data_IF_756744822049
#
_entry.id   IF_756744822049
#
_cell.length_a   1.000
_cell.length_b   1.000
_cell.length_c   1.000
_cell.angle_alpha   90.00
_cell.angle_beta   90.00
_cell.angle_gamma   90.00
#
_symmetry.space_group_name_H-M   'P 1'
#
loop_
_entity.id
_entity.type
_entity.pdbx_description
1 polymer ?
#
# COMPACT_ATOMS: atom_id res chain seq x y z
N UNK A 1 -4.29 -12.36 10.65
CA UNK A 1 -3.82 -11.40 10.20
C UNK A 1 -3.15 -12.05 8.71
N UNK A 2 -3.57 -12.23 7.65
CA UNK A 2 -2.53 -12.48 6.22
C UNK A 2 -0.99 -12.31 6.74
N UNK A 3 -0.38 -13.34 6.20
CA UNK A 3 0.95 -13.59 6.58
C UNK A 3 1.58 -14.44 5.15
N UNK A 4 2.87 -14.51 5.40
CA UNK A 4 3.83 -15.17 4.15
C UNK A 4 2.92 -16.56 3.91
N UNK A 5 2.85 -17.03 3.00
CA UNK A 5 2.12 -18.48 2.47
C UNK A 5 1.14 -18.05 2.35
N UNK A 6 -0.10 -17.21 2.78
CA UNK A 6 -1.33 -17.05 2.65
C UNK A 6 -1.88 -16.52 1.17
N UNK A 7 -2.79 -16.96 0.77
CA UNK A 7 -3.47 -16.04 -0.28
C UNK A 7 -3.90 -14.54 0.09
N UNK A 8 -3.25 -13.57 -0.78
CA UNK A 8 -3.84 -12.01 -0.40
C UNK A 8 -5.82 -12.16 -0.83
N UNK A 9 -5.92 -11.25 0.49
CA UNK A 9 -7.26 -10.80 0.33
C UNK A 9 -7.77 -10.28 -0.83
N UNK A 10 -8.80 -10.51 -1.31
CA UNK A 10 -9.27 -9.71 -2.72
C UNK A 10 -10.06 -8.54 -2.58
N UNK A 11 -9.61 -7.56 -3.42
CA UNK A 11 -10.77 -6.34 -2.72
C UNK A 11 -11.07 -5.82 -4.11
N UNK A 12 -11.66 -4.79 -4.16
CA UNK A 12 -12.55 -3.98 -5.67
C UNK A 12 -12.34 -2.69 -4.80
N UNK A 13 -11.77 -1.56 -5.15
CA UNK A 13 -11.75 -0.09 -4.20
C UNK A 13 -11.64 0.88 -5.40
N UNK A 14 -11.51 1.99 -5.47
CA UNK A 14 -11.31 3.68 -5.69
C UNK A 14 -9.92 3.43 -6.44
N UNK A 15 -9.37 3.56 -6.81
CA UNK A 15 -7.57 3.77 -7.31
C UNK A 15 -7.61 5.71 -8.00
N UNK A 16 -6.72 6.41 -6.75
CA UNK A 16 -6.34 7.52 -7.52
C UNK A 16 -5.29 7.20 -8.41
N UNK A 17 -5.23 7.76 -9.34
CA UNK A 17 -4.53 7.91 -10.40
C UNK A 17 -4.13 9.40 -11.15
N UNK A 18 -4.64 10.58 -10.53
CA UNK A 18 -4.62 11.66 -10.70
C UNK A 18 -6.22 12.37 -11.54
N UNK A 19 -6.86 10.84 -11.75
CA UNK A 19 -8.32 10.87 -12.20
C UNK A 19 -8.92 9.80 -10.84
N UNK A 20 -10.08 9.30 -10.94
CA UNK A 20 -10.57 8.35 -9.77
C UNK A 20 -10.75 6.80 -11.02
N UNK A 21 -10.64 6.04 -10.81
CA UNK A 21 -10.42 4.98 -11.46
C UNK A 21 -10.91 3.62 -10.70
N UNK A 22 -11.00 2.34 -10.77
CA UNK A 22 -10.82 1.00 -10.25
C UNK A 22 -10.02 0.39 -10.59
N UNK A 23 -9.65 -0.01 -9.50
CA UNK A 23 -8.85 -1.58 -9.08
C UNK A 23 -9.15 -2.87 -8.45
N UNK A 24 -9.35 -3.85 -9.13
CA UNK A 24 -9.55 -5.26 -8.41
C UNK A 24 -8.15 -5.80 -8.54
N UNK A 25 -7.65 -6.68 -7.05
CA UNK A 25 -6.81 -6.95 -6.84
C UNK A 25 -5.82 -8.22 -8.19
N UNK A 26 -6.72 -8.87 -8.21
CA UNK A 26 -6.81 -10.40 -9.17
C UNK A 26 -6.17 -9.40 -10.31
N UNK A 27 -6.99 -8.49 -11.26
CA UNK A 27 -7.04 -8.35 -12.45
C UNK A 27 -5.90 -8.05 -12.57
N UNK A 28 -5.15 -6.75 -11.82
CA UNK A 28 -3.99 -6.29 -11.72
C UNK A 28 -2.75 -7.25 -11.26
N UNK A 29 -3.23 -8.25 -10.85
CA UNK A 29 -2.19 -9.42 -10.56
C UNK A 29 -1.60 -10.56 -11.89
N UNK A 30 -2.27 -10.52 -13.03
CA UNK A 30 -2.09 -10.76 -14.39
C UNK A 30 -1.33 -10.25 -14.93
N UNK A 31 -1.34 -8.86 -14.73
CA UNK A 31 -0.14 -7.76 -15.86
C UNK A 31 0.98 -7.15 -15.19
N UNK A 32 0.83 -7.06 -13.64
CA UNK A 32 2.04 -6.01 -12.92
C UNK A 32 2.08 -6.72 -11.68
N UNK A 33 2.33 -8.24 -11.28
CA UNK A 33 2.94 -8.98 -10.52
C UNK A 33 3.79 -8.47 -10.44
N UNK A 34 5.01 -9.15 -9.40
CA UNK A 34 4.75 -8.75 -8.33
C UNK A 34 4.21 -7.52 -7.49
N UNK A 35 2.75 -6.93 -6.72
CA UNK A 35 2.77 -6.20 -6.09
C UNK A 35 2.75 -5.82 -5.37
N UNK A 36 3.27 -4.43 -4.64
CA UNK A 36 3.79 -3.74 -3.14
C UNK A 36 2.60 -3.29 -3.04
N UNK A 37 2.00 -3.61 -1.90
CA UNK A 37 0.70 -2.84 -0.86
C UNK A 37 1.58 -2.03 0.29
N UNK A 38 1.56 -0.87 0.38
CA UNK A 38 1.78 -0.12 0.80
C UNK A 38 0.47 0.53 1.90
N UNK A 39 0.43 0.21 3.22
CA UNK A 39 -0.60 0.58 3.82
C UNK A 39 -0.06 1.81 4.62
N UNK A 40 -1.00 2.81 4.94
CA UNK A 40 -0.26 4.21 5.58
C UNK A 40 -1.68 4.80 6.45
N UNK A 41 -1.51 5.37 7.75
CA UNK A 41 -2.72 5.74 8.45
C UNK A 41 -3.42 6.80 7.60
N UNK A 42 -2.39 7.66 7.29
CA UNK A 42 -3.48 8.81 6.19
C UNK A 42 -2.53 9.89 5.32
N UNK A 43 -2.96 10.09 5.08
CA UNK A 43 -2.12 11.16 3.71
C UNK A 43 -2.09 12.65 4.67
N UNK A 44 -1.19 13.56 3.91
CA UNK A 44 -0.53 14.82 4.84
C UNK A 44 -0.23 14.43 5.99
N UNK A 45 0.42 13.43 7.03
CA UNK A 45 1.31 13.19 8.03
C UNK A 45 2.44 12.74 7.12
N UNK A 46 3.17 13.37 8.68
CA UNK A 46 4.49 13.60 8.38
C UNK A 46 5.61 12.79 8.20
N UNK A 47 5.05 11.08 8.48
CA UNK A 47 6.18 10.01 8.42
C UNK A 47 5.58 9.17 7.58
N UNK A 48 3.91 9.02 6.59
CA UNK A 48 3.57 8.83 5.60
C UNK A 48 3.83 9.35 4.75
N UNK A 49 4.23 10.95 4.54
CA UNK A 49 4.59 11.74 3.25
C UNK A 49 5.84 10.80 3.08
N UNK A 50 6.96 11.37 4.33
CA UNK A 50 8.06 10.55 4.16
C UNK A 50 8.13 8.82 3.51
N UNK A 51 7.56 8.02 3.86
CA UNK A 51 7.24 7.02 3.23
C UNK A 51 7.31 6.73 1.89
N UNK A 52 5.78 7.13 1.46
CA UNK A 52 5.46 7.24 -0.12
C UNK A 52 6.67 7.84 -0.47
N UNK A 53 6.76 9.11 0.07
CA UNK A 53 8.15 9.78 -0.94
C UNK A 53 9.50 9.13 -1.63
N UNK A 54 9.58 8.06 -0.19
CA UNK A 54 11.12 7.09 -0.48
C UNK A 54 10.61 5.74 -0.99
N UNK A 55 9.12 5.30 -1.49
CA UNK A 55 8.89 4.73 -2.43
C UNK A 55 9.02 4.94 -3.62
N UNK A 56 8.85 6.56 -4.08
CA UNK A 56 8.69 7.38 -5.04
C UNK A 56 10.77 7.13 -5.65
N UNK A 57 11.14 7.71 -4.45
CA UNK A 57 12.95 7.84 -5.12
C UNK A 57 13.11 6.24 -5.76
N UNK A 58 12.89 5.42 -5.01
CA UNK A 58 13.06 4.04 -5.39
C UNK A 58 12.23 2.68 -6.46
N UNK A 59 11.51 3.74 -6.60
CA UNK A 59 10.36 3.59 -7.79
C UNK A 59 11.14 2.20 -8.95
N UNK A 60 12.08 3.22 -9.80
CA UNK A 60 12.75 2.98 -10.86
C UNK A 60 13.33 1.39 -10.54
N UNK A 61 13.88 1.07 -9.27
CA UNK A 61 14.21 0.02 -8.93
C UNK A 61 13.08 -1.33 -8.90
N UNK A 62 11.89 -0.99 -8.85
CA UNK A 62 10.98 -1.82 -8.71
C UNK A 62 10.29 -1.82 -9.98
N UNK A 63 10.46 -1.18 -10.74
CA UNK A 63 10.24 -1.09 -12.56
C UNK A 63 10.81 -1.67 -13.29
N UNK A 64 12.46 -1.64 -12.72
CA UNK A 64 13.16 -2.63 -13.12
C UNK A 64 13.37 -4.18 -12.62
N UNK A 65 12.20 -4.77 -11.56
CA UNK A 65 12.12 -5.62 -11.28
C UNK A 65 10.29 -6.51 -12.11
N UNK A 66 9.82 -5.69 -12.83
CA UNK A 66 8.50 -5.44 -13.01
C UNK A 66 7.52 -5.44 -12.31
N UNK A 67 7.92 -5.15 -10.98
CA UNK A 67 6.95 -4.84 -9.61
C UNK A 67 6.06 -3.59 -9.68
N UNK A 68 4.70 -3.85 -9.37
CA UNK A 68 4.07 -2.20 -9.29
C UNK A 68 3.93 -2.00 -7.92
N UNK A 69 3.56 -0.29 -7.47
CA UNK A 69 3.36 0.07 -5.75
C UNK A 69 2.26 0.38 -5.94
N UNK A 70 1.74 0.04 -5.33
CA UNK A 70 0.62 1.03 -4.59
C UNK A 70 0.46 1.16 -3.17
N UNK A 71 -0.04 2.64 -2.77
CA UNK A 71 -0.11 3.24 -1.77
C UNK A 71 -1.66 2.93 -1.42
N UNK A 72 -2.13 2.59 0.31
CA UNK A 72 -3.87 1.91 0.56
C UNK A 72 -3.67 3.42 1.98
N UNK A 73 -4.77 3.33 1.40
CA UNK A 73 -5.05 4.42 3.07
C UNK A 73 -6.77 4.48 3.07
N UNK A 74 -7.33 5.17 3.97
CA UNK A 74 -8.28 4.82 4.31
C UNK A 74 -9.38 6.55 3.48
N UNK A 75 -8.13 7.56 2.93
CA UNK A 75 -8.68 8.26 2.91
C UNK A 75 -9.70 8.10 1.50
N UNK A 76 -10.06 9.33 1.48
CA UNK A 76 -10.85 9.12 0.10
C UNK A 76 -10.33 9.50 -1.17
N UNK A 77 -10.43 9.34 -2.34
CA UNK A 77 -9.72 9.02 -3.96
C UNK A 77 -9.37 10.40 -4.21
N UNK A 78 -10.01 11.44 -3.69
CA UNK A 78 -9.83 12.68 -3.79
C UNK A 78 -8.57 13.29 -2.78
N UNK A 79 -8.72 13.34 -1.48
CA UNK A 79 -7.51 13.49 -0.64
C UNK A 79 -6.06 13.33 -1.36
N UNK A 80 -6.49 11.44 -1.85
CA UNK A 80 -5.20 10.90 -2.26
C UNK A 80 -4.65 11.35 -3.54
N UNK A 81 -5.48 12.18 -4.08
CA UNK A 81 -5.08 12.82 -5.71
C UNK A 81 -4.40 13.73 -5.38
N UNK A 82 -5.15 14.59 -4.20
CA UNK A 82 -4.44 15.69 -3.96
C UNK A 82 -2.95 15.81 -3.45
N UNK A 83 -2.78 14.57 -2.39
CA UNK A 83 -1.53 14.24 -1.79
C UNK A 83 -0.49 13.93 -2.98
N UNK A 84 -1.23 13.10 -3.50
CA UNK A 84 -0.06 12.48 -4.78
C UNK A 84 0.71 13.67 -5.73
N UNK A 85 -0.19 14.50 -5.83
CA UNK A 85 -0.14 16.05 -6.24
C UNK A 85 0.90 16.77 -5.75
N UNK A 86 0.76 16.94 -4.40
CA UNK A 86 1.51 17.76 -4.19
C UNK A 86 2.97 16.91 -3.88
N UNK A 87 3.02 16.25 -3.62
CA UNK A 87 4.24 15.49 -3.84
C UNK A 87 5.13 14.82 -4.64
N UNK A 88 4.52 15.19 -5.77
CA UNK A 88 4.91 14.73 -7.24
C UNK A 88 5.18 13.34 -7.26
N UNK A 89 4.30 12.46 -6.85
CA UNK A 89 4.48 10.50 -7.08
C UNK A 89 3.80 10.28 -8.20
N UNK A 90 4.44 8.91 -8.79
CA UNK A 90 4.19 8.66 -10.09
C UNK A 90 3.64 7.88 -9.48
N UNK A 91 3.22 6.84 -8.58
CA UNK A 91 2.50 5.53 -8.55
C UNK A 91 1.14 5.68 -7.77
N UNK A 92 0.19 4.99 -7.81
CA UNK A 92 -1.00 5.39 -7.61
C UNK A 92 -2.00 4.75 -6.10
N UNK A 93 -2.70 5.06 -5.42
CA UNK A 93 -3.12 4.70 -4.53
C UNK A 93 -4.90 4.43 -4.58
N UNK A 94 -4.51 3.53 -3.67
CA UNK A 94 -5.73 2.59 -3.39
C UNK A 94 -6.88 3.48 -2.06
N UNK A 95 -7.85 3.75 -2.42
CA UNK A 95 -8.85 3.96 -1.46
C UNK A 95 -9.36 2.90 -1.08
N UNK A 96 -9.05 2.92 0.21
CA UNK A 96 -10.23 2.01 1.07
C UNK A 96 -11.03 3.02 2.39
N UNK A 97 -11.81 3.83 1.27
CA UNK A 97 -12.38 4.55 2.38
C UNK A 97 -13.97 3.98 3.17
N UNK A 98 -14.40 3.01 2.75
CA UNK A 98 -15.23 1.81 3.41
C UNK A 98 -14.30 1.37 4.81
N UNK A 99 -13.14 1.14 4.39
CA UNK A 99 -12.44 0.54 5.79
C UNK A 99 -12.37 -0.62 5.36
N UNK A 100 -12.93 -1.70 4.84
CA UNK A 100 -13.12 -3.11 4.05
C UNK A 100 -11.56 -3.33 3.70
N UNK A 101 -10.81 -3.30 3.30
CA UNK A 101 -9.40 -4.14 3.04
C UNK A 101 -8.57 -3.94 3.99
N UNK A 102 -8.65 -2.73 4.73
CA UNK A 102 -7.49 -3.20 6.24
C UNK A 102 -8.53 -3.61 7.04
N UNK A 103 -9.50 -4.04 7.42
CA UNK A 103 -10.11 -5.42 7.88
C UNK A 103 -10.03 -6.76 7.66
N UNK A 104 -10.15 -6.76 5.97
CA UNK A 104 -9.95 -8.22 5.31
C UNK A 104 -8.32 -8.51 5.79
N UNK A 105 -7.25 -7.28 5.96
CA UNK A 105 -5.70 -7.43 6.37
C UNK A 105 -5.81 -7.52 7.41
N UNK A 106 -6.58 -7.29 8.45
CA UNK A 106 -6.15 -7.30 9.67
C UNK A 106 -5.48 -6.05 10.34
N UNK A 107 -5.36 -4.60 9.56
CA UNK A 107 -4.47 -3.73 9.98
C UNK A 107 -4.82 -2.78 10.40
N UNK A 108 -6.30 -2.59 10.93
CA UNK A 108 -6.72 -1.91 11.29
C UNK A 108 -6.21 -1.49 12.64
N UNK A 109 -6.52 -0.40 13.09
CA UNK A 109 -5.78 0.55 14.27
C UNK A 109 -6.61 2.28 14.73
N UNK A 110 -6.22 2.83 16.35
CA UNK A 110 -6.79 3.54 16.35
C UNK A 110 -5.83 4.92 16.75
N UNK A 111 -6.06 6.02 16.89
CA UNK A 111 -5.35 6.79 17.09
C UNK A 111 -5.74 7.56 18.33
N UNK A 112 -6.42 7.45 19.41
CA UNK A 112 -6.99 7.48 20.62
C UNK A 112 -6.72 9.07 21.02
N UNK A 113 -5.74 9.55 21.01
CA UNK A 113 -5.42 10.48 21.50
C UNK A 113 -5.12 11.97 20.33
N UNK A 114 -5.84 11.24 18.90
CA UNK A 114 -6.25 12.33 18.51
C UNK A 114 -7.59 12.30 17.97
N UNK A 115 -7.91 11.51 18.08
CA UNK A 115 -9.65 11.07 18.25
C UNK A 115 -9.75 10.42 16.46
N UNK A 116 -8.80 9.80 15.75
CA UNK A 116 -8.55 9.30 14.98
C UNK A 116 -9.19 7.34 14.78
N UNK A 117 -9.69 7.03 13.75
CA UNK A 117 -10.56 5.35 14.45
C UNK A 117 -10.07 4.66 13.07
N UNK A 118 -10.15 3.62 12.93
CA UNK A 118 -10.27 3.03 11.76
C UNK A 118 -9.36 2.94 10.71
N UNK A 119 -8.17 3.29 11.21
CA UNK A 119 -7.05 3.62 10.03
C UNK A 119 -6.09 2.32 9.69
N UNK A 120 -5.44 2.67 9.16
CA UNK A 120 -4.41 1.06 8.99
C UNK A 120 -3.13 1.18 9.72
N UNK A 121 -2.47 0.31 10.09
CA UNK A 121 -1.74 0.42 10.72
C UNK A 121 -0.37 0.52 9.59
N UNK A 122 0.84 0.87 9.67
CA UNK A 122 1.60 1.15 8.93
C UNK A 122 1.94 -0.20 8.19
N UNK A 123 2.15 -0.96 6.92
CA UNK A 123 2.34 -2.05 6.78
C UNK A 123 2.68 -2.50 5.37
N UNK A 124 3.40 -3.52 5.00
CA UNK A 124 3.63 -3.55 3.61
C UNK A 124 3.47 -5.13 2.87
N UNK A 125 2.92 -5.68 2.11
CA UNK A 125 2.96 -6.67 1.83
C UNK A 125 3.25 -6.60 0.39
N UNK A 126 3.70 -8.05 -0.21
CA UNK A 126 4.43 -8.33 -1.40
C UNK A 126 3.79 -9.44 -2.01
N UNK A 127 3.15 -9.50 -3.06
CA UNK A 127 1.50 -10.36 -3.65
C UNK A 127 2.48 -10.83 -4.93
N UNK A 128 2.68 -11.99 -5.09
CA UNK A 128 2.95 -13.19 -6.45
C UNK A 128 1.99 -13.29 -7.26
N UNK A 129 2.25 -13.49 -8.65
CA UNK A 129 1.62 -13.36 -9.84
C UNK A 129 0.23 -14.58 -9.50
N UNK A 130 0.22 -15.77 -8.56
CA UNK A 130 -0.36 -16.54 -7.96
C UNK A 130 -1.20 -16.01 -6.65
N UNK A 131 -0.86 -15.05 -6.46
CA UNK A 131 -1.97 -14.05 -5.82
C UNK A 131 -1.44 -14.26 -3.93
N UNK A 132 -0.06 -15.25 -4.12
CA UNK A 132 0.31 -15.18 -2.93
C UNK A 132 1.00 -14.54 -1.73
N UNK A 133 1.01 -13.89 -0.33
CA UNK A 133 1.50 -12.84 0.08
C UNK A 133 3.06 -13.80 0.04
N UNK A 134 4.04 -13.02 -0.41
CA UNK A 134 5.37 -13.72 -0.07
C UNK A 134 6.72 -12.78 0.98
N UNK A 135 5.88 -11.66 1.51
CA UNK A 135 6.48 -10.78 2.39
C UNK A 135 5.39 -9.92 2.70
N UNK A 136 5.48 -10.06 4.24
CA UNK A 136 4.34 -8.99 5.22
C UNK A 136 5.67 -8.63 6.66
N UNK A 137 5.05 -7.56 6.71
CA UNK A 137 5.17 -6.41 7.55
C UNK A 137 4.68 -5.71 8.17
N UNK A 138 4.37 -5.81 9.45
CA UNK A 138 3.30 -4.90 9.69
C UNK A 138 3.92 -4.20 11.55
N UNK A 139 3.89 -2.87 11.43
CA UNK A 139 4.07 -2.32 12.46
C UNK A 139 2.81 -1.71 13.22
N UNK A 140 3.18 -1.96 14.60
CA UNK A 140 1.93 -1.93 15.71
C UNK A 140 2.18 0.48 15.61
N UNK A 141 3.86 0.77 16.09
CA UNK A 141 3.67 1.79 15.96
C UNK A 141 4.10 2.71 14.60
N UNK A 142 3.21 3.91 14.33
CA UNK A 142 3.14 4.52 13.36
C UNK A 142 4.00 5.54 12.84
N UNK A 143 4.46 5.57 13.93
CA UNK A 143 6.66 5.80 13.15
C UNK A 143 7.55 5.37 12.72
N UNK A 144 6.97 4.31 12.94
CA UNK A 144 8.64 3.19 12.19
C UNK A 144 8.20 3.03 10.63
N UNK A 145 9.35 3.72 10.13
CA UNK A 145 9.16 3.35 8.71
C UNK A 145 9.33 1.43 8.06
N UNK A 146 8.91 1.27 7.05
CA UNK A 146 9.37 -0.10 6.67
C UNK A 146 10.67 -0.46 6.49
N UNK A 147 11.66 -0.99 6.13
CA UNK A 147 12.95 -1.74 5.91
C UNK A 147 12.84 -1.36 4.28
N UNK A 148 12.57 -1.07 3.59
CA UNK A 148 12.80 -0.72 2.09
C UNK A 148 14.00 -1.49 1.43
N UNK A 149 14.70 -2.11 1.99
CA UNK A 149 15.80 -2.91 1.34
C UNK A 149 15.49 -4.28 1.13
N UNK A 150 14.88 -4.68 2.52
CA UNK A 150 13.69 -5.71 2.46
C UNK A 150 12.68 -6.06 1.66
N UNK A 151 11.72 -4.96 1.11
CA UNK A 151 10.88 -5.14 0.10
C UNK A 151 11.46 -5.10 -0.95
N UNK A 152 12.44 -4.79 -1.19
CA UNK A 152 13.15 -4.88 -2.82
C UNK A 152 13.36 -6.15 -2.54
N UNK A 153 14.07 -6.81 -1.96
CA UNK A 153 14.99 -8.07 -2.00
C UNK A 153 13.36 -9.12 -2.04
N UNK A 154 12.53 -9.05 -1.17
CA UNK A 154 11.68 -9.43 -1.24
C UNK A 154 10.47 -9.67 -2.76
N UNK A 155 10.69 -8.96 -3.61
CA UNK A 155 9.99 -8.75 -4.90
C UNK A 155 11.43 -9.18 -5.74
N UNK A 156 12.46 -8.70 -5.78
CA UNK A 156 13.53 -9.61 -6.66
C UNK A 156 13.26 -10.95 -5.98
N UNK A 157 12.88 -11.64 -5.34
CA UNK A 157 12.91 -13.12 -5.16
C UNK A 157 11.94 -13.80 -5.86
N UNK A 158 10.55 -12.70 -6.16
CA UNK A 158 9.61 -13.29 -6.77
C UNK A 158 9.22 -12.78 -8.20
N UNK A 159 10.22 -11.93 -8.67
CA UNK A 159 10.16 -11.18 -9.71
C UNK A 159 10.66 -12.28 -10.80
#
# INVERSE_FOLDING_TARGET
>A
MPTTGDTAPEFTAPLATGDVESITLSDRLEDEAPIVLAFFPGAFTSVCTTEMCTFEDRLAAFDDLDASVYGVSVDSPFALNEFRAQNDLTFDFVSDFDREIIDAYDVSMDFDNLGVYGVAKRSVFVIDADGEITYAWVSDDPGVEPDYDEVEDAVADVA
#
